data_IF_926109470313
#
_entry.id   IF_926109470313
#
_cell.length_a   1.000
_cell.length_b   1.000
_cell.length_c   1.000
_cell.angle_alpha   90.00
_cell.angle_beta   90.00
_cell.angle_gamma   90.00
#
_symmetry.space_group_name_H-M   'P 1'
#
loop_
_entity.id
_entity.type
_entity.pdbx_description
1 polymer ?
#
# COMPACT_ATOMS: atom_id res chain seq x y z
N UNK A 1 11.48 -17.70 18.77
CA UNK A 1 11.10 -17.09 18.75
C UNK A 1 11.02 -16.54 17.83
N UNK A 2 10.78 -15.85 17.95
CA UNK A 2 10.87 -15.44 17.43
C UNK A 2 10.38 -15.35 16.41
N UNK A 3 10.59 -15.51 15.55
CA UNK A 3 10.82 -15.12 14.20
C UNK A 3 9.14 -14.80 14.14
N UNK A 4 8.66 -14.58 14.24
CA UNK A 4 7.77 -13.64 14.42
C UNK A 4 7.44 -13.21 13.21
N UNK A 5 8.21 -12.67 12.87
CA UNK A 5 7.74 -11.68 11.73
C UNK A 5 7.45 -12.68 10.90
N UNK A 6 8.34 -13.64 10.52
CA UNK A 6 8.81 -14.33 9.52
C UNK A 6 7.79 -15.59 9.80
N UNK A 7 7.84 -16.19 10.76
CA UNK A 7 7.04 -17.69 10.69
C UNK A 7 5.35 -17.30 10.79
N UNK A 8 5.02 -16.08 11.24
CA UNK A 8 3.52 -15.70 11.53
C UNK A 8 2.89 -14.23 10.85
N UNK A 9 3.01 -14.20 9.53
CA UNK A 9 2.45 -13.16 8.59
C UNK A 9 1.11 -13.02 8.84
N UNK A 10 0.54 -13.83 8.68
CA UNK A 10 -0.87 -14.00 9.15
C UNK A 10 -1.91 -13.51 10.30
N UNK A 11 -0.85 -13.08 11.70
CA UNK A 11 -0.68 -13.17 12.58
C UNK A 11 -0.53 -11.49 12.64
N UNK A 12 0.25 -10.94 12.21
CA UNK A 12 1.04 -9.54 12.07
C UNK A 12 -0.34 -9.01 10.91
N UNK A 13 -0.68 -9.55 10.08
CA UNK A 13 -1.41 -8.92 9.23
C UNK A 13 -2.96 -8.84 9.84
N UNK A 14 -3.17 -9.84 10.38
CA UNK A 14 -4.47 -9.60 11.17
C UNK A 14 -4.30 -8.16 12.32
N UNK A 15 -3.47 -8.34 12.50
CA UNK A 15 -3.53 -7.40 13.85
C UNK A 15 -3.59 -6.03 13.32
N UNK A 16 -2.67 -5.53 12.37
CA UNK A 16 -2.21 -4.49 11.27
C UNK A 16 -4.17 -4.15 10.73
N UNK A 17 -4.87 -5.17 10.35
CA UNK A 17 -5.85 -4.84 9.92
C UNK A 17 -6.98 -4.77 11.24
N UNK A 18 -7.19 -4.65 12.21
CA UNK A 18 -7.78 -4.78 13.67
C UNK A 18 -7.35 -3.45 13.66
N UNK A 19 -6.37 -3.05 14.21
CA UNK A 19 -5.81 -0.90 14.03
C UNK A 19 -6.60 -0.19 12.87
N UNK A 20 -6.40 -0.82 11.54
CA UNK A 20 -6.89 0.41 11.00
C UNK A 20 -8.25 0.26 10.66
N UNK A 21 -8.55 -0.71 11.23
CA UNK A 21 -10.08 -0.76 11.13
C UNK A 21 -10.95 0.20 12.32
N UNK A 22 -10.40 -0.30 13.28
CA UNK A 22 -11.10 0.90 14.49
C UNK A 22 -10.66 1.94 14.32
N UNK A 23 -9.71 2.46 13.17
CA UNK A 23 -9.49 4.02 13.34
C UNK A 23 -7.67 4.12 13.77
N UNK A 24 -7.46 3.40 14.08
CA UNK A 24 -6.13 3.62 14.97
C UNK A 24 -4.46 4.01 13.72
N UNK A 25 -4.26 5.03 14.03
CA UNK A 25 -3.23 5.45 13.46
C UNK A 25 -1.83 4.62 13.20
N UNK A 26 -1.81 4.18 14.59
CA UNK A 26 -0.78 3.13 15.16
C UNK A 26 -0.79 2.09 13.77
N UNK A 27 -1.96 2.05 13.56
CA UNK A 27 -2.37 0.57 12.67
C UNK A 27 -1.57 1.01 11.27
N UNK A 28 -1.63 2.06 10.36
CA UNK A 28 -0.84 2.73 9.05
C UNK A 28 0.95 2.74 9.55
N UNK A 29 0.96 3.19 10.37
CA UNK A 29 2.45 2.92 10.58
C UNK A 29 3.06 1.46 10.56
N UNK A 30 2.30 0.54 11.70
CA UNK A 30 3.02 -0.71 11.40
C UNK A 30 2.79 -1.45 9.80
N UNK A 31 1.59 -0.89 9.29
CA UNK A 31 1.51 -1.45 7.47
C UNK A 31 2.67 -0.73 7.21
N UNK A 32 2.52 0.33 7.04
CA UNK A 32 4.06 0.76 6.30
C UNK A 32 5.46 0.08 6.98
N UNK A 33 5.60 0.02 7.98
CA UNK A 33 6.84 -0.62 8.06
C UNK A 33 6.67 -1.90 7.92
N UNK A 34 5.70 -3.13 7.77
CA UNK A 34 5.67 -3.98 7.39
C UNK A 34 5.88 -4.26 5.93
N UNK A 35 5.02 -3.71 4.95
CA UNK A 35 4.60 -3.33 3.78
C UNK A 35 5.19 -2.54 2.81
N UNK A 36 6.04 -1.20 3.54
CA UNK A 36 6.59 -0.09 2.87
C UNK A 36 7.26 -0.29 1.31
N UNK A 37 8.18 -1.54 2.04
CA UNK A 37 8.89 -1.82 0.89
C UNK A 37 8.51 -2.97 0.09
N UNK A 38 7.86 -3.06 -0.28
CA UNK A 38 6.68 -3.58 -1.50
C UNK A 38 6.23 -2.84 -1.82
N UNK A 39 5.84 -1.47 -1.55
CA UNK A 39 4.92 -0.95 -1.84
C UNK A 39 5.42 -0.01 -2.78
N UNK A 40 6.36 0.38 -2.36
CA UNK A 40 8.45 1.37 -3.23
C UNK A 40 8.51 0.06 -4.24
N UNK A 41 8.76 -1.08 -4.02
CA UNK A 41 8.65 -2.17 -4.90
C UNK A 41 8.33 -2.65 -6.44
N UNK A 42 7.07 -2.08 -6.34
CA UNK A 42 5.66 -2.29 -6.90
C UNK A 42 5.54 -0.84 -7.66
N UNK A 43 5.85 0.24 -6.95
CA UNK A 43 6.05 1.58 -7.74
C UNK A 43 7.14 1.93 -9.04
N UNK A 44 8.05 1.42 -8.23
CA UNK A 44 9.64 1.53 -8.63
C UNK A 44 9.60 1.70 -10.37
N UNK A 45 9.05 0.42 -11.26
CA UNK A 45 9.22 0.24 -12.53
C UNK A 45 8.40 1.25 -13.05
N UNK A 46 7.45 1.80 -12.18
CA UNK A 46 5.98 2.35 -13.07
C UNK A 46 5.99 3.50 -13.22
N UNK A 47 6.86 4.50 -11.84
CA UNK A 47 6.98 5.72 -11.49
C UNK A 47 8.74 6.05 -11.64
N UNK A 48 9.70 6.55 -12.63
CA UNK A 48 10.75 6.50 -12.76
C UNK A 48 10.87 7.99 -12.12
N UNK A 49 10.52 8.88 -11.69
CA UNK A 49 11.08 9.91 -10.98
C UNK A 49 10.69 9.71 -9.69
N UNK A 50 11.55 9.87 -8.87
CA UNK A 50 11.52 9.71 -7.11
C UNK A 50 10.28 10.51 -6.59
N UNK A 51 10.11 11.95 -7.21
CA UNK A 51 8.92 12.85 -6.55
C UNK A 51 7.95 12.10 -7.12
N UNK A 52 7.21 11.59 -8.21
CA UNK A 52 6.06 11.38 -8.43
C UNK A 52 5.78 9.92 -7.54
N UNK A 53 7.26 9.26 -7.11
CA UNK A 53 6.84 7.34 -6.38
C UNK A 53 6.28 8.27 -4.74
N UNK A 54 6.83 9.02 -4.25
CA UNK A 54 6.50 9.65 -3.02
C UNK A 54 5.08 10.19 -3.63
N UNK A 55 4.93 11.02 -4.44
CA UNK A 55 3.67 11.29 -4.20
C UNK A 55 2.10 10.62 -4.18
N UNK A 56 3.31 9.13 -5.04
CA UNK A 56 2.13 7.94 -5.19
C UNK A 56 1.72 7.39 -4.05
N UNK A 57 3.13 7.38 -3.29
CA UNK A 57 3.02 6.21 -1.97
C UNK A 57 2.18 7.30 -1.06
N UNK A 58 2.12 8.60 -1.07
CA UNK A 58 0.92 9.01 -0.12
C UNK A 58 -0.29 9.17 -0.55
N UNK A 59 -0.35 9.06 -2.16
CA UNK A 59 -1.80 8.82 -2.02
C UNK A 59 -1.97 6.99 -1.82
N UNK A 60 -1.60 6.45 -1.88
CA UNK A 60 -1.71 5.38 -1.89
C UNK A 60 -2.19 4.52 -0.10
N UNK A 61 -1.49 5.75 0.87
CA UNK A 61 -1.38 5.29 2.17
C UNK A 61 -2.75 5.95 2.57
N UNK A 62 -3.89 7.22 1.97
CA UNK A 62 -4.42 7.80 2.11
C UNK A 62 -5.58 6.49 1.72
N UNK A 63 -5.82 6.00 0.11
CA UNK A 63 -6.56 4.67 0.03
C UNK A 63 -6.63 3.38 0.74
N UNK A 64 -5.54 3.10 1.20
CA UNK A 64 -5.64 2.38 1.91
C UNK A 64 -6.14 2.42 3.17
N UNK A 65 -6.51 3.32 3.81
CA UNK A 65 -7.20 4.00 5.27
C UNK A 65 -8.61 4.01 4.28
N UNK A 66 -8.92 4.01 3.28
CA UNK A 66 -10.25 4.68 2.93
C UNK A 66 -10.67 3.24 2.43
N UNK A 67 -9.90 2.33 2.02
CA UNK A 67 -10.75 1.52 1.77
C UNK A 67 -10.42 -0.16 2.61
N UNK A 68 -9.87 0.15 3.66
CA UNK A 68 -9.10 -0.84 4.72
C UNK A 68 -10.97 -1.89 5.13
N UNK A 69 -11.79 -0.79 5.74
CA UNK A 69 -12.96 -1.54 5.94
C UNK A 69 -13.82 -2.63 4.79
N UNK A 70 -13.43 -2.48 3.85
CA UNK A 70 -13.90 -3.36 2.67
C UNK A 70 -13.23 -4.72 2.88
N UNK A 71 -11.58 -4.55 3.28
CA UNK A 71 -10.86 -5.65 3.29
C UNK A 71 -11.55 -7.01 3.85
N UNK A 72 -11.61 -8.26 3.13
CA UNK A 72 -12.07 -9.16 3.74
C UNK A 72 -11.07 -10.32 3.02
N UNK A 73 -10.02 -11.00 4.32
CA UNK A 73 -9.29 -12.38 4.23
C UNK A 73 -9.77 -13.72 3.27
N UNK A 74 -11.03 -13.62 2.96
CA UNK A 74 -11.48 -14.58 1.72
C UNK A 74 -11.32 -13.69 0.64
N UNK A 75 -10.87 -12.98 0.29
CA UNK A 75 -10.61 -12.19 -1.47
C UNK A 75 -8.66 -11.94 -1.72
N UNK A 76 -8.19 -12.88 -0.53
CA UNK A 76 -6.72 -13.24 -0.56
C UNK A 76 -6.30 -12.49 0.23
N UNK A 77 -4.85 -12.36 0.39
CA UNK A 77 -3.47 -12.07 1.13
C UNK A 77 -3.85 -10.09 1.38
N UNK A 78 -3.45 -9.96 2.35
CA UNK A 78 -3.18 -8.61 2.68
C UNK A 78 -1.98 -7.80 1.76
N UNK A 79 -1.26 -8.66 1.24
CA UNK A 79 -0.32 -8.09 0.52
C UNK A 79 -0.02 -8.40 -0.94
N UNK A 80 -1.46 -9.07 -1.30
CA UNK A 80 -2.01 -9.57 -2.86
C UNK A 80 -3.17 -7.75 -2.87
N UNK A 81 -3.88 -7.59 -2.18
CA UNK A 81 -4.50 -6.52 -1.72
C UNK A 81 -3.72 -4.92 -1.96
N UNK A 82 -2.63 -4.83 -1.37
CA UNK A 82 -1.79 -3.75 -1.47
C UNK A 82 -1.08 -3.44 -2.45
N UNK A 83 -0.63 -4.54 -3.05
CA UNK A 83 -0.04 -4.85 -4.47
C UNK A 83 -1.21 -4.65 -5.34
N UNK A 84 -2.35 -4.65 -5.51
CA UNK A 84 -2.78 -4.37 -6.16
C UNK A 84 -3.33 -2.70 -6.14
N UNK A 85 -3.72 -3.24 -5.78
CA UNK A 85 -3.93 -0.97 -4.99
C UNK A 85 -2.61 -0.19 -5.62
N UNK A 86 -1.57 -0.70 -5.26
CA UNK A 86 -0.19 0.08 -5.44
C UNK A 86 -0.22 0.17 -6.79
N UNK A 87 -0.30 -1.00 -7.65
CA UNK A 87 0.16 -0.87 -8.87
C UNK A 87 -1.00 -0.10 -9.77
N UNK A 88 -2.51 -0.05 -9.07
CA UNK A 88 -3.71 0.85 -9.84
C UNK A 88 -3.24 1.72 -9.64
N UNK A 89 -3.15 2.32 -8.33
CA UNK A 89 -2.19 4.07 -8.32
C UNK A 89 -1.35 4.13 -8.98
N UNK A 90 -0.06 3.68 -9.06
CA UNK A 90 0.59 3.93 -9.89
C UNK A 90 0.67 4.04 -11.45
N UNK A 91 -0.09 3.45 -11.57
CA UNK A 91 -0.15 3.01 -13.33
C UNK A 91 -1.27 4.39 -13.59
N UNK A 92 -2.12 4.92 -12.67
CA UNK A 92 -3.19 6.05 -12.77
C UNK A 92 -1.99 7.36 -12.99
N UNK A 93 -1.36 7.24 -12.17
CA UNK A 93 -0.38 8.42 -11.79
C UNK A 93 0.49 9.02 -12.96
N UNK A 94 1.04 7.38 -13.49
CA UNK A 94 1.62 7.63 -14.86
C UNK A 94 1.12 8.20 -15.81
N UNK A 95 0.05 8.28 -16.31
CA UNK A 95 -1.10 8.26 -17.06
C UNK A 95 -1.18 9.52 -17.10
N UNK A 96 -1.57 10.08 -15.90
CA UNK A 96 -1.79 11.65 -15.17
C UNK A 96 -0.69 12.39 -15.70
N UNK A 97 0.52 12.02 -15.30
CA UNK A 97 1.35 12.97 -15.65
C UNK A 97 1.72 12.73 -16.97
N UNK A 98 1.40 11.81 -18.04
CA UNK A 98 1.59 11.39 -19.64
C UNK A 98 0.65 13.07 -19.97
N UNK A 99 -0.21 12.49 -19.54
CA UNK A 99 -1.70 13.67 -19.99
C UNK A 99 -1.38 15.29 -19.37
N UNK A 100 -0.81 15.18 -18.38
CA UNK A 100 -0.77 16.70 -18.25
C UNK A 100 0.69 17.06 -18.91
N UNK A 101 1.49 16.40 -18.73
CA UNK A 101 2.94 16.96 -19.40
C UNK A 101 2.46 17.22 -21.08
N UNK A 102 1.81 16.57 -21.82
CA UNK A 102 1.20 16.49 -22.94
C UNK A 102 0.73 17.96 -22.99
N UNK A 103 -0.27 18.39 -22.32
CA UNK A 103 -1.02 19.44 -22.27
C UNK A 103 -0.09 20.56 -22.19
N UNK A 104 1.11 20.45 -21.68
CA UNK A 104 1.76 21.68 -21.27
C UNK A 104 2.83 22.05 -22.35
#
# INVERSE_FOLDING_TARGET
MTTRGRGEPGLEDREILQRLQTGDAAGMEALLGQYGALLRYVVKPILPREEDREDCLSEISLRIWERVGSFTEDRGTLAAWLTAIARNMALNHARRRACGHRRS
#
